data_IF_644027707106
#
_entry.id   IF_644027707106
#
_cell.length_a   1.000
_cell.length_b   1.000
_cell.length_c   1.000
_cell.angle_alpha   90.00
_cell.angle_beta   90.00
_cell.angle_gamma   90.00
#
_symmetry.space_group_name_H-M   'P 1'
#
loop_
_entity.id
_entity.type
_entity.pdbx_description
1 polymer ?
#
# COMPACT_ATOMS: atom_id res chain seq x y z
N UNK A 1 17.61 0.28 -7.59
CA UNK A 1 17.57 -1.23 -8.21
C UNK A 1 16.27 -1.36 -8.77
N UNK A 2 16.25 -2.62 -10.10
CA UNK A 2 15.30 -3.02 -10.59
C UNK A 2 14.23 -2.93 -9.75
N UNK A 3 14.22 -3.64 -8.60
CA UNK A 3 12.95 -3.52 -7.74
C UNK A 3 12.45 -2.85 -7.14
N UNK A 4 13.16 -1.56 -6.29
CA UNK A 4 12.53 -0.34 -6.39
C UNK A 4 11.81 0.20 -7.52
N UNK A 5 12.29 -0.14 -8.41
CA UNK A 5 11.06 0.78 -9.60
C UNK A 5 10.46 -0.05 -9.92
N UNK A 6 10.04 -1.45 -9.56
CA UNK A 6 8.90 -1.90 -9.40
C UNK A 6 7.86 -1.37 -8.54
N UNK A 7 8.71 -1.61 -7.49
CA UNK A 7 7.66 -0.83 -6.32
C UNK A 7 7.25 -0.02 -6.54
N UNK A 8 8.36 0.84 -7.22
CA UNK A 8 7.27 2.16 -7.21
C UNK A 8 6.40 2.36 -8.81
N UNK A 9 6.54 1.17 -9.01
CA UNK A 9 5.41 1.21 -10.27
C UNK A 9 4.30 0.59 -10.09
N UNK A 10 4.26 -0.10 -8.57
CA UNK A 10 2.98 -1.04 -8.03
C UNK A 10 2.42 0.79 -7.25
N UNK A 11 2.94 0.97 -6.82
CA UNK A 11 2.41 2.48 -5.62
C UNK A 11 2.19 3.48 -6.58
N UNK A 12 2.49 3.60 -7.90
CA UNK A 12 1.78 4.44 -8.95
C UNK A 12 0.84 4.29 -9.36
N UNK A 13 0.31 2.57 -9.98
CA UNK A 13 -0.63 2.42 -10.63
C UNK A 13 -1.58 2.39 -9.37
N UNK A 14 -1.58 1.97 -8.05
CA UNK A 14 -2.33 2.34 -7.17
C UNK A 14 -2.54 3.48 -6.58
N UNK A 15 -1.86 4.24 -6.89
CA UNK A 15 -2.33 5.99 -6.67
C UNK A 15 -3.36 6.50 -8.02
N UNK A 16 -2.67 5.96 -9.49
CA UNK A 16 -3.70 6.18 -10.58
C UNK A 16 -4.99 5.54 -10.18
N UNK A 17 -5.04 4.59 -9.27
CA UNK A 17 -6.10 3.53 -9.85
C UNK A 17 -7.20 4.60 -8.71
N UNK A 18 -7.26 5.11 -7.25
CA UNK A 18 -7.63 5.08 -6.64
C UNK A 18 -7.52 6.76 -6.38
N UNK A 19 -7.06 7.76 -7.31
CA UNK A 19 -7.00 9.03 -7.13
C UNK A 19 -6.04 9.73 -6.13
N UNK A 20 -5.15 8.95 -5.73
CA UNK A 20 -3.81 9.64 -4.20
C UNK A 20 -2.95 10.71 -5.12
N UNK A 21 -2.61 11.52 -4.94
CA UNK A 21 -1.10 12.02 -5.12
C UNK A 21 0.24 11.87 -4.68
N UNK A 22 0.14 10.64 -4.19
CA UNK A 22 1.43 9.77 -3.50
C UNK A 22 0.65 8.93 -2.78
N UNK A 23 1.45 7.80 -2.43
CA UNK A 23 1.78 6.98 -1.78
C UNK A 23 3.33 6.13 -1.26
N UNK A 24 3.34 5.82 0.30
CA UNK A 24 4.73 5.92 0.76
C UNK A 24 4.68 4.53 1.89
N UNK A 25 5.44 3.34 1.76
CA UNK A 25 5.61 2.43 2.26
C UNK A 25 6.43 2.87 3.32
N UNK A 26 5.98 2.24 4.72
CA UNK A 26 6.34 2.62 5.92
C UNK A 26 6.65 1.90 6.38
N UNK A 27 7.80 1.05 7.48
CA UNK A 27 7.59 0.00 8.43
C UNK A 27 7.33 0.58 9.77
N UNK A 28 7.05 -0.06 10.87
CA UNK A 28 6.89 0.01 12.13
C UNK A 28 7.77 -0.80 12.96
N UNK A 29 8.54 -0.72 14.03
CA UNK A 29 9.27 -1.54 14.71
C UNK A 29 10.13 -2.46 13.51
N UNK A 30 10.66 -2.12 12.30
CA UNK A 30 11.47 -2.86 11.82
C UNK A 30 10.67 -4.47 11.30
N UNK A 31 9.76 -4.53 11.93
CA UNK A 31 8.67 -6.31 11.38
C UNK A 31 7.25 -5.68 10.80
N UNK A 32 6.58 -4.50 10.80
CA UNK A 32 5.63 -4.09 10.36
C UNK A 32 5.24 -3.40 9.10
N UNK A 33 4.68 -3.73 7.94
CA UNK A 33 5.14 -2.30 6.91
C UNK A 33 3.53 -2.26 6.95
N UNK A 34 3.45 -1.10 6.36
CA UNK A 34 1.62 -0.47 6.10
C UNK A 34 1.87 0.80 4.63
N UNK A 35 1.00 0.87 3.47
CA UNK A 35 0.85 1.89 2.98
C UNK A 35 0.42 2.94 3.71
N UNK A 36 1.45 4.26 3.22
CA UNK A 36 0.56 5.50 3.75
C UNK A 36 0.09 6.21 2.29
N UNK A 37 -0.89 6.89 2.00
CA UNK A 37 -1.70 7.39 1.27
C UNK A 37 -1.35 9.01 1.74
N UNK A 38 -1.20 9.67 0.92
CA UNK A 38 -0.87 10.88 0.72
C UNK A 38 -1.91 11.64 -0.69
N UNK A 39 -3.00 12.74 -0.03
CA UNK A 39 -3.12 13.48 -0.97
C UNK A 39 -3.82 14.65 -0.39
N UNK A 40 -4.70 15.46 -1.46
CA UNK A 40 -5.32 16.50 -0.96
C UNK A 40 -6.92 16.05 -0.06
N UNK A 41 -7.31 17.37 0.61
CA UNK A 41 -9.01 17.25 1.41
C UNK A 41 -9.59 16.12 0.76
N UNK A 42 -10.38 15.31 1.34
CA UNK A 42 -11.36 14.29 1.03
C UNK A 42 -11.04 12.77 0.31
N UNK A 43 -9.40 12.45 0.32
CA UNK A 43 -8.78 11.51 -0.49
C UNK A 43 -9.33 10.25 0.24
N UNK A 44 -9.72 10.21 1.40
CA UNK A 44 -10.04 9.29 2.39
C UNK A 44 -11.57 8.37 1.52
N UNK A 45 -13.15 9.31 1.30
CA UNK A 45 -13.85 8.99 0.90
C UNK A 45 -13.91 8.74 -0.52
N UNK A 46 -12.92 9.32 -1.54
CA UNK A 46 -12.79 8.95 -2.67
C UNK A 46 -11.80 7.36 -2.73
N UNK A 47 -10.89 6.99 -2.38
CA UNK A 47 -10.68 6.05 -2.00
C UNK A 47 -11.71 4.78 -2.06
N UNK A 48 -12.63 4.96 -0.62
CA UNK A 48 -13.48 4.42 -0.41
C UNK A 48 -14.50 4.33 -1.85
N UNK A 49 -14.92 5.37 -2.46
CA UNK A 49 -16.01 5.23 -3.43
C UNK A 49 -15.06 4.63 -4.35
N UNK A 50 -14.10 4.63 -4.77
CA UNK A 50 -13.78 4.00 -5.89
C UNK A 50 -13.39 2.13 -5.82
N UNK A 51 -12.79 1.72 -4.32
CA UNK A 51 -12.73 0.62 -4.03
C UNK A 51 -14.27 0.18 -3.99
N UNK A 52 -15.15 0.59 -3.30
CA UNK A 52 -16.39 0.58 -3.31
C UNK A 52 -17.32 0.28 -4.74
N UNK A 53 -17.15 1.07 -6.03
CA UNK A 53 -17.68 0.92 -7.37
C UNK A 53 -17.33 -0.26 -7.66
N UNK A 54 -16.07 -0.60 -7.33
CA UNK A 54 -15.83 -2.13 -8.36
C UNK A 54 -15.03 -3.49 -7.83
N UNK A 55 -15.31 -3.15 -6.31
CA UNK A 55 -14.40 -4.24 -5.75
C UNK A 55 -15.21 -5.38 -5.10
N UNK A 56 -15.59 -6.36 -5.35
CA UNK A 56 -16.14 -7.42 -4.98
C UNK A 56 -16.27 -7.51 -3.61
N UNK A 57 -14.98 -7.07 -2.49
CA UNK A 57 -14.53 -7.34 -1.69
C UNK A 57 -15.02 -5.98 -0.77
N UNK A 58 -15.23 -5.27 -1.29
CA UNK A 58 -15.77 -3.36 -0.82
C UNK A 58 -15.52 -3.56 0.82
N UNK A 59 -17.43 -4.15 1.01
CA UNK A 59 -17.54 -3.99 2.32
C UNK A 59 -16.61 -4.59 3.50
N UNK A 60 -16.05 -5.68 3.16
CA UNK A 60 -15.23 -6.47 4.15
C UNK A 60 -13.56 -5.76 4.24
N UNK A 61 -13.30 -4.99 2.97
CA UNK A 61 -12.10 -4.22 3.11
C UNK A 61 -12.26 -3.02 4.05
N UNK A 62 -13.68 -2.07 4.01
CA UNK A 62 -13.90 -1.31 5.51
C UNK A 62 -13.91 -1.80 6.61
N UNK A 63 -14.17 -3.10 6.77
CA UNK A 63 -14.08 -3.26 8.22
C UNK A 63 -12.62 -3.32 8.72
N UNK A 64 -11.85 -4.18 7.42
CA UNK A 64 -10.41 -4.47 7.78
C UNK A 64 -9.50 -3.42 8.16
N UNK A 65 -9.60 -2.49 6.94
CA UNK A 65 -9.18 -1.38 7.09
C UNK A 65 -9.61 -0.36 7.86
N UNK A 66 -9.32 -0.75 9.20
CA UNK A 66 -9.30 0.72 10.06
C UNK A 66 -8.81 1.68 9.95
N UNK A 67 -8.81 2.61 8.77
CA UNK A 67 -7.90 3.45 8.03
C UNK A 67 -7.87 4.65 8.68
N UNK A 68 -7.39 4.70 9.80
CA UNK A 68 -7.23 5.77 10.83
C UNK A 68 -6.32 6.86 10.32
N UNK A 69 -7.14 8.11 9.99
CA UNK A 69 -6.71 9.54 9.12
C UNK A 69 -5.68 9.80 10.23
N UNK A 70 -4.17 9.82 10.32
CA UNK A 70 -3.64 9.74 11.07
C UNK A 70 -2.81 11.21 10.07
N UNK A 71 -3.24 11.95 11.71
CA UNK A 71 -3.01 13.37 11.88
C UNK A 71 -3.94 14.31 10.96
N UNK A 72 -4.01 15.46 11.03
CA UNK A 72 -5.22 16.84 10.42
C UNK A 72 -4.64 16.88 9.08
N UNK A 73 -3.31 15.90 8.03
CA UNK A 73 -2.16 15.81 6.97
C UNK A 73 -3.40 15.15 6.07
N UNK A 74 -4.47 14.50 6.48
CA UNK A 74 -5.49 14.00 5.74
C UNK A 74 -4.59 12.54 5.11
N UNK A 75 -4.39 11.82 5.65
CA UNK A 75 -3.44 10.48 5.09
C UNK A 75 -4.32 9.16 5.49
N UNK A 76 -4.38 8.44 4.62
CA UNK A 76 -5.07 7.26 4.95
C UNK A 76 -3.82 5.98 5.06
N UNK A 77 -4.03 5.32 5.77
CA UNK A 77 -3.58 3.89 6.41
C UNK A 77 -3.93 2.79 5.59
N UNK A 78 -3.19 1.64 5.45
CA UNK A 78 -3.70 0.89 5.12
C UNK A 78 -3.14 -0.13 6.01
N UNK A 79 -3.96 -1.69 6.91
CA UNK A 79 -3.86 -2.76 7.67
C UNK A 79 -2.51 -2.67 7.65
N UNK A 80 -1.55 -3.11 8.92
CA UNK A 80 0.15 -3.37 8.87
C UNK A 80 -0.21 -4.81 8.12
N UNK A 81 1.15 -5.50 7.92
CA UNK A 81 1.40 -6.45 7.35
C UNK A 81 2.47 -7.05 7.86
N UNK A 82 2.86 -8.51 8.48
CA UNK A 82 4.84 -9.10 8.85
C UNK A 82 5.62 -8.64 7.55
N UNK A 83 5.08 -8.24 6.25
CA UNK A 83 5.89 -8.41 5.16
C UNK A 83 5.75 -8.00 3.56
N UNK A 84 6.89 -6.83 3.30
CA UNK A 84 6.20 -6.27 2.31
C UNK A 84 5.96 -7.10 1.08
N UNK A 85 6.22 -8.77 1.18
CA UNK A 85 5.51 -9.29 -0.20
C UNK A 85 3.89 -9.44 0.08
N UNK A 86 3.15 -9.27 1.27
CA UNK A 86 2.14 -9.62 1.79
C UNK A 86 1.21 -7.93 1.53
N UNK A 87 1.86 -7.03 2.12
CA UNK A 87 1.43 -5.96 1.31
C UNK A 87 1.58 -5.98 -0.20
N UNK A 88 2.41 -5.41 -0.97
CA UNK A 88 2.38 -5.61 -2.04
C UNK A 88 1.56 -6.57 -2.86
N UNK A 89 1.23 -7.90 -2.51
CA UNK A 89 -0.01 -8.89 -2.92
C UNK A 89 -0.86 -8.22 -2.68
N UNK A 90 -1.41 -7.54 -1.53
CA UNK A 90 -2.54 -7.18 -1.11
C UNK A 90 -2.98 -5.84 -1.93
N UNK A 91 -2.18 -4.85 -2.34
CA UNK A 91 -2.01 -3.92 -3.34
C UNK A 91 -2.64 -4.05 -4.52
N UNK A 92 -1.43 -5.09 -5.11
CA UNK A 92 -1.74 -6.02 -6.53
C UNK A 92 -3.35 -6.35 -6.47
N UNK A 93 -3.89 -7.01 -5.61
CA UNK A 93 -5.43 -7.71 -5.65
C UNK A 93 -6.06 -6.50 -5.32
N UNK A 94 -5.93 -5.23 -4.91
CA UNK A 94 -7.01 -4.36 -4.81
C UNK A 94 -7.08 -3.55 -6.49
N UNK A 95 -5.87 -3.70 -7.04
CA UNK A 95 -6.09 -2.58 -8.46
C UNK A 95 -6.63 -4.04 -9.60
N UNK A 96 -7.10 -4.98 -9.00
CA UNK A 96 -7.26 -5.84 -9.71
C UNK A 96 -6.96 -7.21 -10.42
N UNK A 97 -5.56 -6.92 -9.62
CA UNK A 97 -4.27 -8.18 -10.81
C UNK A 97 -4.02 -9.20 -9.02
N UNK A 98 -5.21 -9.46 -9.08
CA UNK A 98 -5.12 -10.90 -8.02
C UNK A 98 -4.49 -11.68 -8.05
N UNK A 99 -4.29 -12.11 -9.25
CA UNK A 99 -3.00 -13.66 -9.55
C UNK A 99 -1.32 -13.24 -9.77
N UNK A 100 -1.51 -11.53 -9.61
CA UNK A 100 0.17 -11.35 -9.83
C UNK A 100 0.46 -11.25 -7.84
N UNK A 101 -0.81 -10.68 -7.57
CA UNK A 101 -0.49 -10.47 -6.16
C UNK A 101 -0.35 -11.42 -5.00
N UNK A 102 -1.29 -13.16 -5.77
CA UNK A 102 -0.73 -14.25 -5.07
C UNK A 102 0.76 -14.60 -5.22
N UNK A 103 0.85 -14.27 -6.68
CA UNK A 103 2.50 -14.18 -6.87
C UNK A 103 3.12 -13.53 -6.37
N UNK A 104 3.54 -12.99 -6.27
CA UNK A 104 4.32 -11.62 -5.48
C UNK A 104 4.29 -12.01 -3.88
N UNK A 105 3.15 -12.40 -3.09
CA UNK A 105 2.85 -12.38 -1.97
C UNK A 105 3.98 -13.94 -1.66
N UNK A 106 3.60 -15.28 -2.23
CA UNK A 106 4.09 -16.19 -2.48
C UNK A 106 5.75 -16.20 -2.81
N UNK A 107 5.89 -15.88 -3.29
CA UNK A 107 7.45 -15.13 -4.07
C UNK A 107 8.28 -14.81 -2.59
N UNK A 108 7.72 -13.46 -2.43
CA UNK A 108 8.29 -12.33 -1.21
C UNK A 108 8.26 -13.15 0.34
N UNK A 109 7.01 -13.85 0.52
CA UNK A 109 7.05 -14.80 1.58
C UNK A 109 8.32 -15.85 1.56
N UNK A 110 8.58 -16.13 1.27
CA UNK A 110 9.72 -17.07 0.73
C UNK A 110 11.29 -16.44 1.28
N UNK A 111 11.17 -15.20 1.42
CA UNK A 111 12.41 -14.48 1.55
C UNK A 111 12.47 -13.81 2.88
N UNK A 112 12.19 -14.57 3.91
CA UNK A 112 11.82 -14.98 5.08
C UNK A 112 13.41 -14.62 6.22
N UNK A 113 14.07 -13.53 5.64
CA UNK A 113 14.54 -12.88 6.65
C UNK A 113 14.28 -11.70 6.85
N UNK A 114 14.76 -10.60 7.73
CA UNK A 114 14.21 -9.41 8.11
C UNK A 114 15.02 -8.84 6.84
N UNK A 115 14.09 -8.32 5.88
CA UNK A 115 14.85 -7.40 5.04
C UNK A 115 15.32 -5.85 6.06
N UNK A 116 15.84 -6.30 6.54
CA UNK A 116 16.46 -5.16 6.36
C UNK A 116 16.85 -4.75 4.91
N UNK A 117 16.37 -4.12 4.75
CA UNK A 117 16.80 -3.27 3.38
C UNK A 117 16.98 -2.02 3.72
N UNK A 118 18.98 -2.28 4.35
CA UNK A 118 19.47 -0.39 4.53
C UNK A 118 18.64 0.35 2.76
N UNK A 119 17.73 -0.08 2.17
CA UNK A 119 17.55 0.96 1.09
C UNK A 119 16.17 1.48 0.69
N UNK A 120 15.73 0.80 1.88
CA UNK A 120 13.71 2.43 1.91
C UNK A 120 14.11 3.42 2.90
N UNK A 121 15.19 3.92 2.24
CA UNK A 121 15.85 5.08 3.35
C UNK A 121 15.05 5.66 4.33
N UNK A 122 15.14 6.14 5.21
CA UNK A 122 14.89 6.95 6.47
C UNK A 122 14.29 8.32 5.48
N UNK A 123 13.16 8.93 5.55
CA UNK A 123 12.81 9.79 5.14
C UNK A 123 12.70 10.66 3.78
N UNK A 124 12.73 9.63 2.69
CA UNK A 124 12.28 10.50 1.05
C UNK A 124 10.70 10.76 1.25
N UNK A 125 10.67 11.70 1.34
CA UNK A 125 9.36 12.64 1.21
C UNK A 125 9.50 12.63 -0.58
N UNK A 126 8.11 11.68 -0.99
CA UNK A 126 8.22 11.47 -2.75
C UNK A 126 6.86 12.53 -2.56
N UNK A 127 7.36 13.49 -3.27
CA UNK A 127 6.80 14.55 -3.79
C UNK A 127 6.60 14.16 -5.38
N UNK A 128 5.62 13.97 -6.06
CA UNK A 128 5.27 13.79 -7.16
C UNK A 128 4.91 15.64 -7.78
#
# INVERSE_FOLDING_TARGET
>A
SSAERWVASVLKNFCDAFGADGAEIRYLDGFWCYVLWKGKVGNHARFWEAVFRSHPRAKDLQEVFNAVEVHSDRLVACPYFASLGELLGFLLALIGREEEGRRVAKLLSFIRGPVRDPYIVSGQRWSL
#
